data_IF_804277312820
#
_entry.id   IF_804277312820
#
_cell.length_a   1.000
_cell.length_b   1.000
_cell.length_c   1.000
_cell.angle_alpha   90.00
_cell.angle_beta   90.00
_cell.angle_gamma   90.00
#
_symmetry.space_group_name_H-M   'P 1'
#
loop_
_entity.id
_entity.type
_entity.pdbx_description
1 polymer ?
#
# COMPACT_ATOMS: atom_id res chain seq x y z
N UNK A 1 -9.63 24.34 37.92
CA UNK A 1 -8.30 23.52 37.58
C UNK A 1 -9.36 23.35 35.90
N UNK A 2 -8.90 24.37 34.87
CA UNK A 2 -9.06 24.01 33.44
C UNK A 2 -7.84 23.72 32.74
N UNK A 3 -8.20 22.49 31.94
CA UNK A 3 -7.48 21.81 31.19
C UNK A 3 -7.08 23.25 30.23
N UNK A 4 -5.88 22.94 29.04
CA UNK A 4 -4.90 23.71 28.20
C UNK A 4 -5.50 23.18 27.38
N UNK A 5 -6.40 24.08 26.11
CA UNK A 5 -6.93 23.52 25.06
C UNK A 5 -5.62 23.54 24.25
N UNK A 6 -5.36 22.39 23.49
CA UNK A 6 -4.06 22.14 22.49
C UNK A 6 -4.48 22.64 21.26
N UNK A 7 -3.90 23.86 20.60
CA UNK A 7 -4.78 24.33 19.15
C UNK A 7 -4.53 23.23 18.01
N UNK A 8 -5.45 22.48 17.56
CA UNK A 8 -5.70 21.87 16.52
C UNK A 8 -4.59 22.57 14.91
N UNK A 9 -4.03 21.59 14.51
CA UNK A 9 -3.16 22.30 13.12
C UNK A 9 -4.54 22.71 12.23
N UNK A 10 -4.42 23.53 11.72
CA UNK A 10 -4.99 24.00 10.38
C UNK A 10 -4.25 24.03 9.29
N UNK A 11 -5.24 22.40 8.89
CA UNK A 11 -5.28 21.86 7.42
C UNK A 11 -5.78 23.12 6.36
N UNK A 12 -5.43 22.91 5.66
CA UNK A 12 -5.95 23.93 4.00
C UNK A 12 -6.55 23.00 3.79
N UNK A 13 -8.36 23.07 3.09
CA UNK A 13 -9.11 22.31 2.32
C UNK A 13 -8.97 21.30 1.48
N UNK A 14 -8.48 20.40 1.38
CA UNK A 14 -8.28 19.53 0.25
C UNK A 14 -8.78 19.94 -1.07
N UNK A 15 -8.42 20.17 -2.38
CA UNK A 15 -8.70 20.61 -4.04
C UNK A 15 -8.61 19.59 -4.27
N UNK A 16 -9.97 19.18 -4.24
CA UNK A 16 -10.76 18.70 -5.15
C UNK A 16 -10.97 19.08 -6.77
N UNK A 17 -10.01 18.05 -7.28
CA UNK A 17 -9.54 18.33 -8.95
C UNK A 17 -10.98 18.11 -9.62
N UNK A 18 -11.49 18.84 -10.77
CA UNK A 18 -12.44 18.91 -11.30
C UNK A 18 -12.36 17.19 -11.97
N UNK A 19 -13.66 16.82 -12.08
CA UNK A 19 -14.52 15.23 -12.30
C UNK A 19 -13.98 15.49 -14.14
N UNK A 20 -13.67 16.58 -15.14
CA UNK A 20 -13.35 16.58 -16.21
C UNK A 20 -11.54 16.73 -16.78
N UNK A 21 -11.59 16.16 -16.07
CA UNK A 21 -9.80 15.65 -16.79
C UNK A 21 -10.32 13.88 -17.46
N UNK A 22 -11.12 13.58 -16.73
CA UNK A 22 -11.37 11.92 -16.85
C UNK A 22 -11.54 11.35 -18.45
N UNK A 23 -12.50 12.79 -19.34
CA UNK A 23 -12.41 12.30 -20.80
C UNK A 23 -11.41 12.51 -21.20
N UNK A 24 -10.57 13.69 -21.41
CA UNK A 24 -9.64 13.36 -22.34
C UNK A 24 -8.48 11.95 -22.24
N UNK A 25 -8.23 11.70 -21.63
CA UNK A 25 -6.79 10.60 -21.52
C UNK A 25 -7.87 9.29 -22.91
N UNK A 26 -9.01 9.21 -23.20
CA UNK A 26 -9.46 8.30 -24.21
C UNK A 26 -9.03 8.60 -25.19
N UNK A 27 -9.19 10.06 -25.81
CA UNK A 27 -9.26 10.79 -27.19
C UNK A 27 -7.75 11.12 -27.81
N UNK A 28 -6.79 10.84 -27.50
CA UNK A 28 -5.10 11.29 -27.23
C UNK A 28 -4.45 9.91 -28.17
N UNK A 29 -4.85 8.92 -28.42
CA UNK A 29 -5.06 7.41 -29.44
C UNK A 29 -3.40 8.13 -30.81
N UNK A 30 -3.45 8.94 -31.39
CA UNK A 30 -3.10 9.79 -32.68
C UNK A 30 -2.02 10.52 -32.45
N UNK A 31 -1.05 10.90 -31.93
CA UNK A 31 -0.64 12.58 -31.64
C UNK A 31 1.25 11.60 -31.88
N UNK A 32 2.05 12.23 -32.91
CA UNK A 32 3.11 11.32 -33.54
C UNK A 32 4.38 11.46 -32.83
N UNK A 33 3.99 12.45 -31.64
CA UNK A 33 5.59 12.53 -30.96
C UNK A 33 5.23 12.14 -29.40
N UNK A 34 4.66 11.06 -28.88
CA UNK A 34 4.48 11.20 -27.44
C UNK A 34 5.61 10.02 -26.80
N UNK A 35 6.32 10.62 -25.63
CA UNK A 35 7.35 9.35 -25.21
C UNK A 35 6.46 8.50 -24.77
N UNK A 36 7.13 7.04 -24.99
CA UNK A 36 6.32 5.90 -24.49
C UNK A 36 5.55 5.80 -23.34
N UNK A 37 4.25 5.73 -23.36
CA UNK A 37 4.04 5.18 -21.68
C UNK A 37 4.83 4.81 -20.93
N UNK A 38 4.65 5.30 -19.34
CA UNK A 38 4.81 4.74 -18.44
C UNK A 38 4.07 3.62 -18.06
N UNK A 39 4.17 2.09 -17.17
CA UNK A 39 3.64 1.31 -16.60
C UNK A 39 2.65 1.95 -15.55
N UNK A 40 2.77 2.90 -15.54
CA UNK A 40 1.84 3.93 -14.59
C UNK A 40 0.90 4.58 -15.23
N UNK A 41 1.05 4.96 -16.82
CA UNK A 41 0.00 5.34 -17.64
C UNK A 41 -0.68 4.09 -18.12
N UNK A 42 -0.06 3.13 -18.06
CA UNK A 42 -0.78 1.80 -18.79
C UNK A 42 -2.62 1.39 -17.46
N UNK A 43 -2.26 1.60 -16.72
CA UNK A 43 -2.76 0.85 -15.53
C UNK A 43 -3.89 2.22 -14.91
N UNK A 44 -3.39 3.44 -14.97
CA UNK A 44 -3.85 4.59 -14.24
C UNK A 44 -3.10 4.80 -12.95
N UNK A 45 -2.31 3.56 -12.41
CA UNK A 45 -1.76 3.65 -10.73
C UNK A 45 -0.83 5.02 -11.18
N UNK A 46 -1.03 4.88 -9.85
CA UNK A 46 0.22 6.11 -9.53
C UNK A 46 1.57 5.90 -9.02
N UNK A 47 2.57 6.11 -9.87
CA UNK A 47 4.49 5.64 -9.55
C UNK A 47 4.17 5.44 -8.34
N UNK A 48 3.71 6.31 -7.13
CA UNK A 48 4.15 5.59 -5.77
C UNK A 48 3.49 4.16 -5.28
N UNK A 49 2.99 4.15 -5.94
CA UNK A 49 1.53 2.28 -6.12
C UNK A 49 2.91 1.51 -6.66
N UNK A 50 3.21 2.14 -7.52
CA UNK A 50 3.86 0.82 -8.35
C UNK A 50 5.89 0.56 -7.41
N UNK A 51 5.98 1.33 -7.73
CA UNK A 51 7.01 1.53 -7.06
C UNK A 51 7.15 0.62 -5.59
N UNK A 52 6.12 1.16 -4.80
CA UNK A 52 5.93 0.56 -3.11
C UNK A 52 5.29 -1.05 -3.86
N UNK A 53 4.60 -1.58 -4.47
CA UNK A 53 4.52 -2.79 -5.08
C UNK A 53 5.60 -3.59 -6.04
N UNK A 54 6.54 -3.20 -6.58
CA UNK A 54 7.67 -3.75 -6.73
C UNK A 54 8.82 -4.10 -5.40
N UNK A 55 8.66 -3.14 -4.46
CA UNK A 55 9.91 -3.71 -3.18
C UNK A 55 8.83 -4.35 -2.92
N UNK A 56 7.31 -4.48 -2.32
CA UNK A 56 6.79 -6.22 -1.43
C UNK A 56 6.84 -6.94 -2.77
N UNK A 57 6.87 -7.58 -3.79
CA UNK A 57 6.60 -8.23 -4.78
C UNK A 57 8.43 -8.61 -4.94
N UNK A 58 9.35 -8.00 -4.37
CA UNK A 58 10.88 -8.32 -4.19
C UNK A 58 11.35 -9.32 -3.08
N UNK A 59 10.19 -8.24 -1.68
CA UNK A 59 10.46 -9.42 -0.36
C UNK A 59 9.77 -10.30 -0.15
N UNK A 60 8.78 -10.38 -1.03
CA UNK A 60 7.57 -11.89 -1.24
C UNK A 60 8.58 -13.23 -1.75
N UNK A 61 9.09 -12.74 -2.52
CA UNK A 61 10.07 -13.37 -3.50
C UNK A 61 11.51 -13.92 -2.90
N UNK A 62 12.02 -12.83 -2.17
CA UNK A 62 12.94 -13.56 -1.12
C UNK A 62 12.61 -14.75 -0.12
N UNK A 63 11.48 -14.31 0.05
CA UNK A 63 10.70 -15.18 1.35
C UNK A 63 9.69 -16.60 0.75
N UNK A 64 9.94 -16.67 -0.65
CA UNK A 64 9.18 -18.12 -1.55
C UNK A 64 10.02 -19.23 -0.72
N UNK A 65 10.99 -19.25 0.02
CA UNK A 65 11.04 -20.81 0.48
C UNK A 65 10.45 -20.77 1.79
N UNK A 66 9.48 -19.98 2.75
CA UNK A 66 9.18 -20.19 3.82
C UNK A 66 7.28 -20.13 3.37
N UNK A 67 6.99 -21.35 4.37
CA UNK A 67 5.53 -21.78 4.27
C UNK A 67 4.71 -20.47 4.03
N UNK A 68 3.86 -20.89 2.64
CA UNK A 68 2.75 -20.02 2.39
C UNK A 68 1.87 -19.65 3.91
N UNK A 69 1.48 -18.28 4.02
CA UNK A 69 0.51 -17.58 4.34
C UNK A 69 -1.04 -18.15 4.54
N UNK A 70 -0.97 -18.58 3.31
CA UNK A 70 -2.18 -19.19 3.00
C UNK A 70 -3.07 -20.01 3.89
N UNK A 71 -2.21 -21.13 4.73
CA UNK A 71 -2.55 -21.79 5.38
C UNK A 71 -2.59 -20.92 7.32
N UNK A 72 -2.36 -19.99 7.22
CA UNK A 72 -2.66 -19.23 8.84
C UNK A 72 -3.86 -18.34 8.62
N UNK A 73 -4.65 -18.23 10.23
CA UNK A 73 -5.84 -17.92 10.30
C UNK A 73 -5.60 -16.68 10.40
N UNK A 74 -6.40 -15.76 10.40
CA UNK A 74 -6.72 -13.74 9.69
C UNK A 74 -6.00 -13.66 11.01
N UNK A 75 -6.79 -14.07 12.00
CA UNK A 75 -5.93 -13.38 13.22
C UNK A 75 -4.07 -13.34 13.51
N UNK A 76 -3.61 -14.91 13.08
CA UNK A 76 -2.56 -15.05 13.26
C UNK A 76 -1.66 -13.98 12.15
N UNK A 77 -2.50 -13.48 10.96
CA UNK A 77 -1.82 -12.59 10.64
C UNK A 77 -1.35 -10.83 10.94
N UNK A 78 -3.21 -10.98 11.62
CA UNK A 78 -3.20 -9.85 12.38
C UNK A 78 -2.20 -9.70 13.02
N UNK A 79 -1.92 -10.50 13.90
CA UNK A 79 -0.46 -10.65 15.21
C UNK A 79 0.49 -10.23 14.32
N UNK A 80 1.49 -11.05 13.05
CA UNK A 80 2.42 -10.47 12.41
C UNK A 80 2.15 -8.77 12.22
N UNK A 81 0.92 -8.66 11.47
CA UNK A 81 1.07 -7.19 10.91
C UNK A 81 1.30 -6.06 12.32
N UNK A 82 0.73 -6.47 13.15
CA UNK A 82 1.07 -5.82 13.90
C UNK A 82 2.45 -5.37 15.25
N UNK A 83 3.85 -6.58 15.06
CA UNK A 83 4.67 -6.74 15.00
C UNK A 83 5.60 -5.94 14.20
N UNK A 84 5.11 -6.16 12.58
CA UNK A 84 5.41 -5.44 11.78
C UNK A 84 5.38 -3.73 11.90
N UNK A 85 4.54 -3.39 12.20
CA UNK A 85 4.19 -2.16 12.52
C UNK A 85 4.81 -1.55 14.03
N UNK A 86 5.25 -2.50 14.53
CA UNK A 86 6.36 -1.57 15.77
C UNK A 86 7.55 -1.83 15.63
N UNK A 87 7.75 -2.57 14.51
CA UNK A 87 9.44 -2.63 13.92
C UNK A 87 9.54 -1.42 12.94
N UNK A 88 8.79 -0.95 11.94
CA UNK A 88 8.50 0.11 11.23
C UNK A 88 8.53 1.35 12.48
N UNK A 89 7.77 1.36 13.51
CA UNK A 89 7.91 2.55 14.61
C UNK A 89 9.64 2.56 15.38
N UNK A 90 10.24 1.31 15.30
CA UNK A 90 11.60 1.31 16.24
C UNK A 90 12.59 1.77 14.59
N UNK A 91 12.21 1.50 13.69
CA UNK A 91 13.13 1.54 12.18
C UNK A 91 13.35 3.23 11.95
N UNK A 92 12.19 4.24 12.12
CA UNK A 92 11.71 5.29 11.64
C UNK A 92 12.61 5.99 12.76
N UNK A 93 12.36 5.87 14.14
CA UNK A 93 13.13 6.12 15.50
C UNK A 93 14.36 6.26 15.50
N UNK A 94 14.90 5.22 15.29
CA UNK A 94 16.32 4.24 15.57
C UNK A 94 17.12 4.04 15.10
N UNK A 95 16.71 3.68 13.22
CA UNK A 95 17.53 3.05 12.55
C UNK A 95 17.83 3.67 11.43
N UNK A 96 18.19 3.41 9.98
CA UNK A 96 18.42 4.43 8.98
C UNK A 96 16.88 4.54 7.91
N UNK A 97 16.99 5.36 7.30
CA UNK A 97 15.90 5.51 6.28
C UNK A 97 15.69 4.39 5.60
N UNK A 98 16.55 3.38 4.89
CA UNK A 98 16.62 2.68 4.23
C UNK A 98 15.62 1.32 4.57
N UNK A 99 16.65 1.01 6.29
CA UNK A 99 15.76 0.04 7.40
C UNK A 99 13.90 0.33 7.27
N UNK A 100 13.55 1.95 7.64
CA UNK A 100 12.51 1.59 8.08
C UNK A 100 11.87 1.57 6.32
N UNK A 101 12.09 2.06 5.28
CA UNK A 101 11.63 1.83 3.97
C UNK A 101 11.45 -0.26 4.27
N UNK A 102 12.18 -0.58 4.45
CA UNK A 102 12.13 -2.25 4.16
C UNK A 102 11.01 -2.49 5.40
N UNK A 103 10.94 -2.20 6.54
CA UNK A 103 9.72 -2.46 7.45
C UNK A 103 8.26 -2.18 7.20
N UNK A 104 8.78 -0.59 6.53
CA UNK A 104 7.49 0.17 5.65
C UNK A 104 6.82 -1.54 4.93
N UNK A 105 7.36 -2.13 3.91
CA UNK A 105 7.71 -2.59 2.99
C UNK A 105 6.69 -4.11 3.52
N UNK A 106 7.18 -4.37 4.73
CA UNK A 106 6.65 -5.26 5.02
C UNK A 106 5.35 -5.67 5.56
N UNK A 107 4.85 -4.39 6.69
CA UNK A 107 3.97 -4.01 6.63
C UNK A 107 3.07 -3.94 5.47
N UNK A 108 3.41 -3.65 4.67
CA UNK A 108 2.34 -3.72 3.07
C UNK A 108 1.99 -5.05 3.00
N UNK A 109 3.33 -6.08 2.90
CA UNK A 109 3.33 -7.39 2.63
C UNK A 109 2.24 -8.07 3.80
N UNK A 110 2.23 -7.73 4.82
CA UNK A 110 1.18 -8.53 5.66
C UNK A 110 -0.02 -7.55 6.05
N UNK A 111 -0.37 -6.44 5.33
CA UNK A 111 -1.78 -5.91 4.88
C UNK A 111 -2.42 -6.62 3.69
N UNK A 112 -1.86 -7.13 2.57
CA UNK A 112 -2.05 -7.58 1.57
C UNK A 112 -1.88 -9.72 2.07
N UNK A 113 -1.21 -10.11 2.59
CA UNK A 113 -1.84 -11.27 3.29
C UNK A 113 -2.93 -11.56 4.34
N UNK A 114 -3.15 -10.43 5.22
CA UNK A 114 -4.37 -10.71 5.25
C UNK A 114 -5.69 -9.89 4.34
N UNK A 115 -5.49 -9.30 3.97
CA UNK A 115 -6.64 -9.34 3.07
C UNK A 115 -6.84 -10.25 1.85
N UNK A 116 -5.73 -10.96 1.48
CA UNK A 116 -6.02 -11.78 0.67
C UNK A 116 -6.75 -13.38 1.30
N UNK A 117 -6.49 -13.21 2.67
CA UNK A 117 -6.93 -14.33 3.79
C UNK A 117 -8.70 -14.11 3.66
N UNK A 118 -8.73 -12.45 4.10
CA UNK A 118 -9.94 -12.07 4.45
C UNK A 118 -10.82 -12.26 3.13
N UNK A 119 -10.43 -11.71 1.89
CA UNK A 119 -11.49 -12.62 0.63
C UNK A 119 -11.70 -13.39 0.63
N UNK A 120 -10.55 -14.84 1.16
CA UNK A 120 -10.66 -15.97 0.43
C UNK A 120 -11.97 -16.82 2.19
N UNK A 121 -11.99 -16.29 2.56
CA UNK A 121 -13.05 -16.61 3.61
C UNK A 121 -14.27 -15.92 3.28
N UNK A 122 -14.42 -14.75 2.87
CA UNK A 122 -16.12 -13.77 2.39
C UNK A 122 -16.23 -14.87 1.38
N UNK A 123 -15.24 -15.73 0.49
CA UNK A 123 -15.60 -16.22 -1.19
C UNK A 123 -16.05 -17.50 -0.60
N UNK A 124 -15.85 -18.35 0.43
CA UNK A 124 -16.26 -19.22 1.05
C UNK A 124 -17.57 -19.63 1.95
N UNK A 125 -18.08 -18.42 2.74
CA UNK A 125 -18.97 -18.03 3.29
C UNK A 125 -19.96 -17.38 2.43
N UNK A 126 -19.74 -16.39 1.03
CA UNK A 126 -20.96 -16.11 0.36
C UNK A 126 -20.92 -17.37 -0.68
N UNK A 127 -20.66 -18.64 -0.42
CA UNK A 127 -21.36 -19.80 -1.23
C UNK A 127 -21.30 -19.38 -2.87
N UNK A 128 -19.92 -19.42 -3.34
CA UNK A 128 -19.41 -19.42 -4.71
C UNK A 128 -18.94 -20.31 -5.07
#
# INVERSE_FOLDING_TARGET
MTRPTVDEPNYPPERRLPIENHRRTLDRRNEPNRPPLTTSDVFGMRHQVLDFGCEMEKELKAHDHKTGWRELPVEALLRKLEIEIEELRVAIEFETITDAMGEAVDVGNFALMVWDRLRAEKETTDGI
#
